data_IF_407483343892
#
_entry.id   IF_407483343892
#
_cell.length_a   1.000
_cell.length_b   1.000
_cell.length_c   1.000
_cell.angle_alpha   90.00
_cell.angle_beta   90.00
_cell.angle_gamma   90.00
#
_symmetry.space_group_name_H-M   'P 1'
#
loop_
_entity.id
_entity.type
_entity.pdbx_description
1 polymer ?
#
# COMPACT_ATOMS: atom_id res chain seq x y z
N UNK A 1 -9.77 15.18 -18.08
CA UNK A 1 -10.05 13.90 -17.98
C UNK A 1 -8.73 13.59 -16.49
N UNK A 2 -8.76 13.46 -15.35
CA UNK A 2 -7.57 12.89 -14.51
C UNK A 2 -8.15 11.85 -14.07
N UNK A 3 -7.35 10.73 -14.67
CA UNK A 3 -7.24 9.20 -13.92
C UNK A 3 -6.95 9.14 -12.73
N UNK A 4 -6.71 7.89 -12.15
CA UNK A 4 -6.06 7.11 -11.05
C UNK A 4 -4.79 8.05 -11.02
N UNK A 5 -3.55 8.03 -10.52
CA UNK A 5 -2.86 8.40 -10.16
C UNK A 5 -2.18 8.29 -8.83
N UNK A 6 -1.08 7.04 -8.75
CA UNK A 6 -0.39 6.69 -8.20
C UNK A 6 0.54 6.76 -7.14
N UNK A 7 0.80 7.06 -6.20
CA UNK A 7 2.37 7.34 -5.55
C UNK A 7 2.34 6.45 -4.40
N UNK A 8 3.58 5.29 -4.58
CA UNK A 8 4.27 4.59 -3.58
C UNK A 8 5.22 5.29 -2.56
N UNK A 9 4.49 5.53 -1.19
CA UNK A 9 5.73 5.59 -0.07
C UNK A 9 6.38 4.40 0.44
N UNK A 10 7.02 4.50 0.83
CA UNK A 10 7.67 2.98 2.04
C UNK A 10 8.59 3.51 2.92
N UNK A 11 8.02 2.83 4.21
CA UNK A 11 8.53 3.10 5.51
C UNK A 11 9.14 1.99 6.31
N UNK A 12 10.00 1.76 7.48
CA UNK A 12 10.29 0.64 7.72
C UNK A 12 10.68 1.27 8.99
N UNK A 13 9.88 0.60 10.31
CA UNK A 13 10.30 0.83 11.42
C UNK A 13 10.83 -0.59 12.28
N UNK A 14 12.08 -0.66 13.01
CA UNK A 14 12.34 -1.88 13.73
C UNK A 14 12.58 -1.52 15.24
N UNK A 15 12.00 -2.37 15.53
CA UNK A 15 11.62 -2.56 17.24
C UNK A 15 11.50 -4.19 18.22
N UNK A 16 12.66 -4.33 18.78
CA UNK A 16 12.65 -5.35 19.55
C UNK A 16 12.29 -6.64 18.42
N UNK A 17 13.86 -6.31 17.66
CA UNK A 17 13.81 -7.77 16.71
C UNK A 17 12.86 -7.98 15.55
N UNK A 18 11.82 -7.02 15.84
CA UNK A 18 10.94 -7.07 14.57
C UNK A 18 10.60 -6.05 13.57
N UNK A 19 10.73 -5.96 12.39
CA UNK A 19 10.83 -4.91 11.41
C UNK A 19 9.42 -5.01 10.69
N UNK A 20 8.57 -3.82 11.07
CA UNK A 20 7.13 -3.85 9.81
C UNK A 20 7.93 -2.82 8.94
N UNK A 21 7.69 -3.18 7.58
CA UNK A 21 7.37 -2.39 6.51
C UNK A 21 6.10 -1.88 6.38
N UNK A 22 6.07 -0.65 6.18
CA UNK A 22 4.79 0.22 5.81
C UNK A 22 4.46 0.45 4.15
N UNK A 23 3.41 0.52 3.25
CA UNK A 23 3.42 0.75 2.13
C UNK A 23 2.17 1.30 1.88
N UNK A 24 2.67 2.72 1.68
CA UNK A 24 0.92 3.96 1.60
C UNK A 24 1.09 3.99 -0.05
N UNK A 25 0.04 3.71 -0.13
CA UNK A 25 -0.08 3.94 -1.64
C UNK A 25 -1.59 5.38 -1.89
N UNK A 26 -1.35 6.73 -2.54
CA UNK A 26 -1.71 7.43 -1.98
C UNK A 26 -2.32 7.61 -3.74
N UNK A 27 -3.67 8.42 -4.40
CA UNK A 27 -3.93 8.37 -5.36
C UNK A 27 -3.99 9.64 -4.94
N UNK A 28 -3.85 10.64 -6.23
CA UNK A 28 -3.92 12.44 -6.29
C UNK A 28 -5.10 12.31 -8.13
N UNK A 29 -5.18 11.30 -8.36
CA UNK A 29 -6.25 11.16 -9.29
C UNK A 29 -7.96 11.26 -8.60
N UNK A 30 -8.99 11.81 -9.50
CA UNK A 30 -10.11 12.09 -9.38
C UNK A 30 -10.73 10.87 -9.52
N UNK A 31 -10.42 9.62 -10.00
CA UNK A 31 -11.08 8.44 -10.07
C UNK A 31 -10.40 7.68 -9.40
N UNK A 32 -11.12 6.52 -8.89
CA UNK A 32 -10.47 5.14 -7.74
C UNK A 32 -9.60 4.36 -9.14
N UNK A 33 -8.46 3.53 -8.26
CA UNK A 33 -7.72 2.48 -8.63
C UNK A 33 -8.53 0.91 -8.44
N UNK A 34 -9.41 0.60 -9.19
CA UNK A 34 -10.09 -0.54 -8.86
C UNK A 34 -9.88 -1.71 -8.80
N UNK A 35 -9.97 -2.76 -8.72
CA UNK A 35 -9.59 -4.39 -8.91
C UNK A 35 -9.04 -4.59 -10.18
N UNK A 36 -9.58 -3.98 -11.31
CA UNK A 36 -9.49 -4.28 -12.62
C UNK A 36 -8.03 -3.60 -13.11
N UNK A 37 -7.51 -2.69 -12.00
CA UNK A 37 -6.63 -1.86 -12.84
C UNK A 37 -5.01 -3.01 -12.10
N UNK A 38 -4.99 -3.59 -11.45
CA UNK A 38 -4.40 -4.63 -10.99
C UNK A 38 -2.85 -3.86 -10.75
N UNK A 39 -3.24 -3.17 -9.51
CA UNK A 39 -2.21 -2.90 -8.99
C UNK A 39 -1.49 -3.32 -8.03
N UNK A 40 -0.21 -4.06 -8.16
CA UNK A 40 0.91 -4.45 -7.75
C UNK A 40 1.56 -3.97 -7.52
N UNK A 41 2.48 -4.61 -5.51
CA UNK A 41 3.49 -4.15 -5.21
C UNK A 41 4.34 -5.22 -5.18
N UNK A 42 6.01 -5.12 -5.39
CA UNK A 42 6.79 -5.93 -5.28
C UNK A 42 7.81 -5.41 -4.53
N UNK A 43 8.73 -6.35 -3.88
CA UNK A 43 9.44 -5.77 -2.82
C UNK A 43 10.63 -7.20 -2.46
N UNK A 44 11.99 -6.57 -2.26
CA UNK A 44 12.76 -7.93 -1.64
C UNK A 44 12.90 -7.18 -0.12
N UNK A 45 13.05 -7.84 0.88
CA UNK A 45 13.46 -7.94 1.77
C UNK A 45 14.72 -7.42 2.66
N UNK A 46 15.20 -6.83 3.19
CA UNK A 46 17.09 -7.24 2.92
C UNK A 46 17.14 -6.41 4.84
N UNK A 47 17.13 -7.10 5.81
CA UNK A 47 17.56 -8.64 6.16
C UNK A 47 16.26 -9.70 5.70
N UNK A 48 16.07 -10.26 5.17
CA UNK A 48 14.93 -11.58 5.32
C UNK A 48 14.34 -11.91 6.09
N UNK A 49 12.89 -11.74 6.26
CA UNK A 49 11.76 -11.70 7.08
C UNK A 49 11.34 -12.74 7.33
N UNK A 50 11.14 -13.28 8.79
CA UNK A 50 10.23 -14.77 9.06
C UNK A 50 9.21 -14.03 9.67
N UNK A 51 8.13 -15.40 9.42
CA UNK A 51 6.79 -15.26 10.39
C UNK A 51 6.08 -13.44 10.10
N UNK A 52 5.91 -13.76 8.78
CA UNK A 52 5.06 -12.55 8.39
C UNK A 52 3.70 -12.55 8.65
N UNK A 53 3.18 -11.11 8.94
CA UNK A 53 2.18 -10.38 9.03
C UNK A 53 1.95 -9.58 8.32
N UNK A 54 1.09 -9.87 7.53
CA UNK A 54 0.21 -8.49 6.68
C UNK A 54 -0.96 -8.22 7.10
N UNK A 55 -1.28 -6.84 6.91
CA UNK A 55 -2.39 -6.41 6.68
C UNK A 55 -3.12 -5.61 5.46
N UNK A 56 -3.58 -5.16 5.47
CA UNK A 56 -4.00 -4.37 4.11
C UNK A 56 -5.61 -3.46 4.84
N UNK A 57 -4.90 -2.14 5.24
CA UNK A 57 -6.33 -1.21 5.56
C UNK A 57 -6.54 -1.96 7.32
N UNK A 58 -5.95 -2.31 8.01
CA UNK A 58 -5.37 -3.17 8.93
C UNK A 58 -6.52 -4.82 8.90
N UNK A 59 -6.30 -4.46 8.16
CA UNK A 59 -7.13 -6.18 7.94
C UNK A 59 -6.35 -7.51 7.19
N UNK A 60 -5.75 -8.47 7.75
CA UNK A 60 -5.22 -9.46 7.68
C UNK A 60 -5.25 -9.89 6.52
N UNK A 61 -4.32 -10.00 5.44
CA UNK A 61 -4.52 -10.86 4.06
C UNK A 61 -3.86 -11.84 4.65
N UNK A 62 -3.83 -12.89 3.60
CA UNK A 62 -3.88 -14.35 3.87
C UNK A 62 -3.06 -14.66 1.91
N UNK A 63 -1.83 -15.45 2.65
CA UNK A 63 -1.43 -16.01 1.29
C UNK A 63 -1.64 -17.82 0.90
N UNK A 64 -2.17 -17.79 -0.21
CA UNK A 64 -1.35 -17.32 -1.46
C UNK A 64 -2.92 -15.93 -1.86
N UNK A 65 -3.82 -16.14 -1.68
CA UNK A 65 -5.20 -15.53 -2.16
C UNK A 65 -4.80 -13.47 -2.46
N UNK A 66 -3.63 -13.36 -1.29
CA UNK A 66 -3.59 -11.94 -1.37
C UNK A 66 -1.96 -10.94 -1.46
N UNK A 67 -1.25 -12.03 -1.29
CA UNK A 67 0.30 -11.88 -1.71
C UNK A 67 0.91 -13.30 -1.31
N UNK A 68 2.02 -12.98 -2.23
CA UNK A 68 2.89 -14.18 -2.04
C UNK A 68 4.32 -13.65 -1.32
N UNK A 69 5.42 -14.73 -0.53
CA UNK A 69 6.65 -14.34 -0.07
C UNK A 69 7.26 -15.57 0.09
N UNK A 70 8.53 -15.02 -0.22
CA UNK A 70 9.72 -15.93 -0.63
C UNK A 70 10.82 -15.92 0.50
N UNK A 71 10.80 -16.90 2.11
CA UNK A 71 11.55 -16.76 2.80
C UNK A 71 13.06 -17.25 2.72
N UNK A 72 12.91 -17.79 1.42
CA UNK A 72 14.48 -18.07 0.97
C UNK A 72 15.10 -16.94 0.32
N UNK A 73 14.37 -15.57 -0.52
CA UNK A 73 15.04 -14.82 -1.24
C UNK A 73 14.28 -13.69 -0.56
N UNK A 74 13.78 -13.37 0.36
CA UNK A 74 12.98 -11.78 0.71
C UNK A 74 11.86 -11.28 -0.07
N UNK A 75 11.58 -11.99 -1.39
CA UNK A 75 10.49 -11.52 -2.26
C UNK A 75 9.36 -11.66 -2.01
N UNK A 76 8.66 -10.57 -1.94
CA UNK A 76 7.49 -10.12 -1.82
C UNK A 76 6.49 -9.50 -2.55
N UNK A 77 5.75 -9.66 -3.04
CA UNK A 77 4.28 -9.64 -3.81
C UNK A 77 2.81 -9.75 -4.12
N UNK A 78 2.60 -8.61 -3.96
CA UNK A 78 0.55 -8.63 -3.87
C UNK A 78 0.30 -9.55 -5.24
N UNK A 79 -0.75 -10.06 -4.98
CA UNK A 79 -1.32 -10.52 -6.13
C UNK A 79 -2.54 -9.41 -6.93
N UNK A 80 -2.34 -9.31 -8.14
CA UNK A 80 -3.21 -8.92 -9.05
C UNK A 80 -4.62 -9.03 -8.63
N UNK A 81 -5.44 -7.66 -8.31
CA UNK A 81 -6.77 -7.63 -8.28
C UNK A 81 -7.08 -7.88 -6.78
N UNK A 82 -6.19 -7.29 -5.83
CA UNK A 82 -6.29 -7.63 -4.02
C UNK A 82 -5.90 -5.93 -3.54
N UNK A 83 -5.61 -5.38 -4.73
CA UNK A 83 -5.51 -3.45 -3.84
C UNK A 83 -6.26 -2.70 -4.98
N UNK A 84 -7.01 -1.68 -3.87
CA UNK A 84 -7.79 -0.74 -4.32
C UNK A 84 -7.43 0.32 -3.56
N UNK A 85 -7.60 1.64 -4.40
CA UNK A 85 -7.15 3.07 -3.74
C UNK A 85 -7.98 3.69 -4.12
N UNK A 86 -8.69 4.55 -3.14
CA UNK A 86 -9.95 5.82 -3.95
C UNK A 86 -9.53 6.75 -4.09
N UNK A 87 -10.41 7.05 -4.73
CA UNK A 87 -9.84 8.72 -5.43
C UNK A 87 -10.03 9.60 -4.93
N UNK A 88 -8.66 10.55 -4.83
CA UNK A 88 -9.15 11.87 -4.04
C UNK A 88 -9.89 12.32 -3.96
N UNK A 89 -10.12 13.79 -2.79
CA UNK A 89 -10.94 14.15 -2.82
C UNK A 89 -10.54 15.97 -3.20
N UNK A 90 -11.58 16.56 -3.46
CA UNK A 90 -11.30 18.11 -3.82
C UNK A 90 -12.17 19.26 -3.06
N UNK A 91 -11.60 19.88 -2.34
CA UNK A 91 -12.47 20.79 -1.26
C UNK A 91 -11.79 22.03 -1.58
N UNK A 92 -12.54 22.95 -2.31
CA UNK A 92 -12.43 24.59 -2.02
C UNK A 92 -13.44 25.16 -0.86
N UNK A 93 -12.19 26.18 -0.61
CA UNK A 93 -12.10 26.72 0.39
C UNK A 93 -13.08 28.14 0.23
N UNK A 94 -14.16 28.29 0.80
CA UNK A 94 -15.11 29.18 0.44
C UNK A 94 -14.96 30.92 0.32
N UNK A 95 -13.75 30.76 1.22
CA UNK A 95 -13.74 32.49 1.49
C UNK A 95 -12.00 32.81 0.32
N UNK A 96 -11.20 32.19 -0.13
CA UNK A 96 -10.25 32.23 -0.21
C UNK A 96 -10.31 31.82 -2.26
N UNK A 97 -11.16 30.81 -2.32
CA UNK A 97 -10.87 29.90 -3.50
C UNK A 97 -10.02 28.93 -3.73
N UNK A 98 -8.99 28.87 -3.39
CA UNK A 98 -7.93 28.30 -3.47
C UNK A 98 -8.88 26.24 -2.93
N UNK A 99 -8.52 25.52 -3.93
CA UNK A 99 -8.14 24.39 -4.01
C UNK A 99 -7.57 23.15 -3.89
N UNK A 100 -8.46 22.24 -2.65
CA UNK A 100 -7.13 21.50 -1.99
C UNK A 100 -7.32 20.06 -2.53
N UNK A 101 -6.70 19.12 -2.27
CA UNK A 101 -6.51 17.84 -2.99
C UNK A 101 -6.08 17.24 -1.81
N UNK A 102 -6.88 15.93 -1.52
CA UNK A 102 -7.27 14.92 -0.41
C UNK A 102 -6.70 13.58 -0.85
N UNK A 103 -5.57 13.45 -1.31
CA UNK A 103 -5.49 11.80 -1.60
C UNK A 103 -6.00 10.78 -1.25
N UNK A 104 -6.28 9.65 -2.22
CA UNK A 104 -7.23 8.53 -1.24
C UNK A 104 -5.81 7.65 -1.08
N UNK A 105 -5.96 7.15 -0.21
CA UNK A 105 -5.22 6.42 0.38
C UNK A 105 -5.34 4.84 0.87
N UNK A 106 -4.21 3.79 0.63
CA UNK A 106 -4.71 2.65 1.22
C UNK A 106 -3.07 2.28 1.79
N UNK A 107 -3.43 1.44 2.60
CA UNK A 107 -1.38 0.95 3.24
C UNK A 107 -1.80 -0.20 3.76
N UNK A 108 -0.53 -1.01 3.56
CA UNK A 108 0.01 -2.31 3.73
C UNK A 108 0.94 -2.24 4.32
N UNK A 109 0.49 -2.95 5.29
CA UNK A 109 2.04 -3.34 6.78
C UNK A 109 2.41 -5.06 6.60
N UNK A 110 3.76 -4.92 6.35
CA UNK A 110 4.35 -5.84 6.69
C UNK A 110 5.00 -6.16 7.58
N UNK A 111 4.91 -7.12 8.79
CA UNK A 111 5.92 -7.25 9.86
C UNK A 111 6.29 -8.52 9.90
N UNK A 112 7.64 -8.79 10.62
CA UNK A 112 8.23 -10.14 10.34
C UNK A 112 9.04 -9.91 11.50
N UNK A 113 10.10 -11.06 11.66
CA UNK A 113 11.18 -11.15 12.36
C UNK A 113 12.49 -11.60 11.77
N UNK A 114 13.56 -10.88 11.92
CA UNK A 114 15.00 -11.22 11.28
C UNK A 114 15.50 -12.25 12.19
#
# INVERSE_FOLDING_TARGET
NVIEKLVLGESTITENGEITYTFLIQNTGNLPAGLAENVIITDIFQPVLNNLTVTYNGTIWSEPANYTYDETTGTFQTVPGSITVPAATFTQNPVTGVWSTIPGATIIRVAGTI
#
